data_IF_431003320326
#
_entry.id   IF_431003320326
#
_cell.length_a   1.000
_cell.length_b   1.000
_cell.length_c   1.000
_cell.angle_alpha   90.00
_cell.angle_beta   90.00
_cell.angle_gamma   90.00
#
_symmetry.space_group_name_H-M   'P 1'
#
loop_
_entity.id
_entity.type
_entity.pdbx_description
1 polymer ?
#
# COMPACT_ATOMS: atom_id res chain seq x y z
N UNK A 1 29.64 -7.75 5.60
CA UNK A 1 28.55 -8.49 4.61
C UNK A 1 27.58 -9.38 5.23
N UNK A 2 27.13 -9.29 6.81
CA UNK A 2 26.59 -10.74 6.88
C UNK A 2 25.45 -9.92 8.38
N UNK A 3 24.84 -9.37 8.00
CA UNK A 3 23.40 -8.83 8.54
C UNK A 3 21.99 -9.79 8.11
N UNK A 4 22.25 -10.25 7.30
CA UNK A 4 20.62 -10.85 6.40
C UNK A 4 20.58 -11.92 5.59
N UNK A 5 21.05 -12.89 6.73
CA UNK A 5 20.92 -14.05 7.05
C UNK A 5 20.12 -14.43 8.15
N UNK A 6 18.99 -15.08 8.41
CA UNK A 6 17.97 -16.10 8.38
C UNK A 6 16.65 -15.87 9.39
N UNK A 7 16.56 -14.57 9.92
CA UNK A 7 14.97 -14.16 10.24
C UNK A 7 14.15 -14.24 9.45
N UNK A 8 13.54 -14.78 8.72
CA UNK A 8 12.19 -14.34 7.29
C UNK A 8 11.34 -13.67 8.64
N UNK A 9 10.99 -12.60 8.45
CA UNK A 9 9.51 -11.75 9.09
C UNK A 9 8.35 -12.61 8.40
N UNK A 10 8.00 -13.36 9.50
CA UNK A 10 6.21 -13.52 9.06
C UNK A 10 5.36 -12.50 8.57
N UNK A 11 4.58 -13.18 7.66
CA UNK A 11 3.38 -12.33 6.82
C UNK A 11 3.22 -11.30 8.36
N UNK A 12 3.08 -11.86 9.31
CA UNK A 12 2.41 -10.94 10.34
C UNK A 12 2.75 -10.07 10.68
N UNK A 13 4.40 -9.78 11.16
CA UNK A 13 5.16 -9.06 11.37
C UNK A 13 5.41 -8.30 10.49
N UNK A 14 5.47 -8.29 9.18
CA UNK A 14 5.84 -7.49 8.26
C UNK A 14 4.52 -6.52 7.97
N UNK A 15 3.35 -7.43 8.05
CA UNK A 15 1.87 -6.41 8.28
C UNK A 15 1.49 -5.58 9.31
N UNK A 16 1.86 -5.68 10.60
CA UNK A 16 1.98 -5.18 11.81
C UNK A 16 2.71 -3.92 11.63
N UNK A 17 4.16 -3.64 10.87
CA UNK A 17 4.97 -3.22 10.40
C UNK A 17 4.84 -2.24 9.60
N UNK A 18 3.95 -2.55 8.40
CA UNK A 18 3.31 -2.05 7.21
C UNK A 18 2.34 -1.14 8.33
N UNK A 19 1.12 -0.91 8.90
CA UNK A 19 0.26 -0.77 9.55
C UNK A 19 0.83 0.48 10.38
N UNK A 20 1.74 -0.05 11.22
CA UNK A 20 2.50 1.11 11.99
C UNK A 20 3.27 2.34 10.99
N UNK A 21 3.47 1.73 9.99
CA UNK A 21 4.74 2.63 8.85
C UNK A 21 3.48 3.69 8.95
N UNK A 22 2.30 2.72 7.99
CA UNK A 22 0.96 3.76 7.48
C UNK A 22 0.70 4.54 8.78
N UNK A 23 0.42 4.21 10.01
CA UNK A 23 -0.40 4.63 10.44
C UNK A 23 -0.12 5.77 11.30
N UNK A 24 1.32 6.38 11.73
CA UNK A 24 2.14 7.25 12.38
C UNK A 24 2.60 8.00 11.41
N UNK A 25 3.81 7.65 10.25
CA UNK A 25 4.64 8.08 9.39
C UNK A 25 3.72 9.11 8.76
N UNK A 26 2.49 8.84 8.30
CA UNK A 26 1.90 9.54 7.31
C UNK A 26 1.97 11.09 8.41
N UNK A 27 1.80 11.08 9.24
CA UNK A 27 1.31 12.43 10.11
C UNK A 27 2.86 12.96 10.33
N UNK A 28 3.70 12.28 10.39
CA UNK A 28 5.55 12.43 10.67
C UNK A 28 5.93 13.60 9.52
N UNK A 29 5.46 12.95 8.10
CA UNK A 29 6.18 13.70 6.92
C UNK A 29 5.29 14.94 6.52
N UNK A 30 6.18 15.65 7.07
CA UNK A 30 5.30 17.38 6.46
C UNK A 30 5.54 17.36 4.93
N UNK A 31 4.75 18.11 4.24
CA UNK A 31 4.04 18.48 3.07
C UNK A 31 3.47 16.64 2.36
N UNK A 32 3.00 15.86 3.00
CA UNK A 32 2.33 14.93 2.53
C UNK A 32 1.28 14.30 3.25
N UNK A 33 0.11 14.21 2.73
CA UNK A 33 -1.41 14.14 3.64
C UNK A 33 -1.75 13.11 3.21
N UNK A 34 -1.24 11.91 2.78
CA UNK A 34 -1.91 10.44 2.03
C UNK A 34 -0.36 9.82 1.65
N UNK A 35 -0.64 8.02 1.37
CA UNK A 35 0.36 7.48 1.13
C UNK A 35 0.10 5.87 1.03
N UNK A 36 1.23 5.11 0.54
CA UNK A 36 0.71 3.24 0.41
C UNK A 36 2.27 2.73 0.58
N UNK A 37 1.79 1.54 1.03
CA UNK A 37 2.73 0.53 1.72
C UNK A 37 2.53 -0.54 0.79
N UNK A 38 3.39 -1.21 -0.08
CA UNK A 38 3.14 -2.60 -0.68
C UNK A 38 3.70 -3.79 0.20
N UNK A 39 3.47 -4.89 0.45
CA UNK A 39 4.00 -5.69 1.47
C UNK A 39 4.00 -7.18 0.90
N UNK A 40 4.69 -7.77 0.15
CA UNK A 40 4.74 -9.01 -0.21
C UNK A 40 4.32 -9.63 0.75
N UNK A 41 4.01 -11.06 0.03
CA UNK A 41 3.52 -12.35 0.71
C UNK A 41 4.01 -13.61 0.17
N UNK A 42 3.92 -14.76 1.64
CA UNK A 42 4.72 -15.64 1.05
C UNK A 42 4.12 -16.68 -0.24
N UNK A 43 2.77 -17.13 -0.36
CA UNK A 43 2.14 -16.98 -1.29
C UNK A 43 2.17 -16.19 -2.52
N UNK A 44 3.37 -15.37 -3.06
CA UNK A 44 3.85 -14.75 -4.23
C UNK A 44 3.07 -13.13 -4.21
N UNK A 45 1.37 -13.08 -3.78
CA UNK A 45 0.95 -11.82 -3.72
C UNK A 45 1.59 -10.99 -3.15
N UNK A 46 1.20 -9.46 -3.56
CA UNK A 46 1.53 -8.59 -2.51
C UNK A 46 0.12 -7.78 -2.44
N UNK A 47 -0.10 -7.60 -0.96
CA UNK A 47 -0.99 -6.21 -0.22
C UNK A 47 -0.52 -5.14 -0.18
N UNK A 48 -1.24 -3.96 -0.98
CA UNK A 48 -1.43 -2.83 -0.66
C UNK A 48 -2.53 -2.09 0.59
N UNK A 49 -1.50 -1.17 1.28
CA UNK A 49 -2.43 -0.82 2.47
C UNK A 49 -2.48 1.22 2.09
N UNK A 50 -3.08 1.69 2.23
CA UNK A 50 -3.37 3.17 2.40
C UNK A 50 -4.04 3.84 3.36
N UNK A 51 -3.24 5.12 3.79
CA UNK A 51 -3.57 6.25 4.69
C UNK A 51 -3.62 7.20 4.17
N UNK A 52 -4.71 8.36 4.44
CA UNK A 52 -4.90 9.62 4.42
C UNK A 52 -5.38 10.63 5.45
N UNK A 53 -5.11 11.79 5.91
CA UNK A 53 -5.22 12.77 6.47
C UNK A 53 -7.03 13.09 6.22
N UNK A 54 -7.77 14.09 6.91
CA UNK A 54 -8.87 14.89 6.30
C UNK A 54 -8.28 15.71 5.36
N UNK A 55 -9.27 16.30 4.57
CA UNK A 55 -9.37 17.29 3.31
C UNK A 55 -8.07 16.35 2.62
N UNK A 56 -8.25 15.24 2.05
CA UNK A 56 -7.06 14.46 1.17
C UNK A 56 -7.82 14.06 0.02
N UNK A 57 -6.50 12.80 -0.20
CA UNK A 57 -7.39 11.64 -1.13
C UNK A 57 -7.67 11.04 -0.58
N UNK A 58 -9.11 10.57 -1.09
CA UNK A 58 -9.83 9.49 -0.93
C UNK A 58 -9.28 8.41 -1.25
N UNK A 59 -8.84 7.34 -0.27
CA UNK A 59 -8.34 6.45 -0.82
C UNK A 59 -8.90 4.91 -0.98
N UNK A 60 -10.21 5.01 -0.32
CA UNK A 60 -11.26 4.27 -0.60
C UNK A 60 -11.40 3.89 -2.62
N UNK A 61 -11.72 5.24 -2.52
CA UNK A 61 -11.84 5.55 -3.77
C UNK A 61 -10.86 4.79 -5.24
N UNK A 62 -10.00 5.06 -4.95
CA UNK A 62 -8.43 4.97 -5.61
C UNK A 62 -8.56 3.47 -5.70
N UNK A 63 -8.75 2.48 -4.25
CA UNK A 63 -8.93 1.47 -4.59
C UNK A 63 -9.58 0.59 -4.96
N UNK A 64 -11.30 1.40 -4.75
CA UNK A 64 -12.31 0.59 -5.69
C UNK A 64 -12.40 0.92 -6.80
N UNK A 65 -11.70 1.81 -7.78
CA UNK A 65 -11.36 2.78 -9.33
C UNK A 65 -10.15 1.21 -9.56
N UNK A 66 -9.59 1.25 -8.92
CA UNK A 66 -8.07 0.34 -9.28
C UNK A 66 -8.79 -1.21 -9.30
N UNK A 67 -9.85 -1.58 -8.83
CA UNK A 67 -10.76 -2.40 -9.02
C UNK A 67 -10.27 -4.27 -8.39
N UNK A 68 -9.11 -3.13 -7.24
CA UNK A 68 -8.29 -4.54 -6.37
C UNK A 68 -8.52 -4.70 -5.33
N UNK A 69 -9.16 -3.51 -4.24
CA UNK A 69 -9.82 -3.35 -3.14
C UNK A 69 -10.59 -2.62 -2.58
N UNK A 70 -10.90 -2.50 -1.68
CA UNK A 70 -11.52 -1.17 -0.81
C UNK A 70 -11.29 -0.64 0.49
N UNK A 71 -12.57 -0.39 1.24
CA UNK A 71 -12.00 0.11 2.57
C UNK A 71 -13.06 1.15 3.17
N UNK A 72 -12.42 2.19 4.14
CA UNK A 72 -13.24 3.33 4.25
C UNK A 72 -12.36 5.01 3.55
N UNK A 73 -12.86 5.87 3.52
CA UNK A 73 -12.26 7.22 3.00
C UNK A 73 -10.96 7.19 3.21
N UNK A 74 -10.35 7.02 4.42
CA UNK A 74 -9.11 7.42 5.25
C UNK A 74 -8.40 5.99 5.28
N UNK A 75 -9.11 5.01 4.95
CA UNK A 75 -8.04 3.64 5.23
C UNK A 75 -8.52 2.41 4.70
N UNK A 76 -7.99 2.48 3.32
CA UNK A 76 -8.11 1.31 2.35
C UNK A 76 -7.13 0.36 2.20
N UNK A 77 -7.28 -0.70 1.22
CA UNK A 77 -5.96 -1.73 0.83
C UNK A 77 -6.66 -2.58 -0.15
N UNK A 78 -5.75 -3.52 -0.39
CA UNK A 78 -6.00 -4.43 -1.97
C UNK A 78 -5.06 -5.63 -2.20
N UNK A 79 -5.32 -6.48 -2.62
CA UNK A 79 -4.33 -7.53 -3.04
C UNK A 79 -4.18 -7.49 -4.32
N UNK A 80 -2.76 -7.27 -4.81
CA UNK A 80 -2.31 -7.79 -6.58
C UNK A 80 -1.92 -9.17 -6.25
N UNK A 81 -3.19 -9.60 -7.15
CA UNK A 81 -3.19 -11.34 -7.27
C UNK A 81 -2.53 -11.28 -8.86
N UNK A 82 -2.05 -12.42 -8.84
CA UNK A 82 -1.28 -13.03 -10.05
C UNK A 82 -0.84 -14.53 -10.01
N UNK A 83 -1.46 -15.26 -10.82
CA UNK A 83 -0.33 -16.80 -10.89
C UNK A 83 1.04 -16.88 -11.35
N UNK A 84 1.71 -15.71 -11.45
CA UNK A 84 3.38 -16.05 -11.26
C UNK A 84 3.66 -14.82 -10.51
N UNK A 85 3.99 -14.77 -9.07
CA UNK A 85 5.08 -13.58 -8.47
C UNK A 85 4.91 -12.91 -8.86
N UNK A 86 4.13 -11.70 -8.19
CA UNK A 86 3.74 -10.52 -8.58
C UNK A 86 4.99 -9.73 -7.76
N UNK A 87 6.02 -8.80 -8.60
CA UNK A 87 6.99 -8.35 -7.37
C UNK A 87 6.23 -6.75 -7.01
N UNK A 88 6.90 -6.60 -5.95
CA UNK A 88 6.50 -5.32 -5.74
C UNK A 88 7.12 -4.25 -6.49
N UNK A 89 8.11 -4.60 -7.19
CA UNK A 89 8.42 -3.23 -7.85
C UNK A 89 6.99 -3.02 -8.79
N UNK A 90 6.80 -4.40 -9.68
CA UNK A 90 5.58 -4.06 -10.76
C UNK A 90 4.40 -3.46 -9.78
N UNK A 91 4.35 -3.99 -8.63
CA UNK A 91 3.06 -3.15 -8.03
C UNK A 91 2.90 -1.75 -7.39
N UNK A 92 4.17 -1.35 -7.68
CA UNK A 92 4.51 -0.24 -7.41
C UNK A 92 3.73 0.95 -8.75
N UNK A 93 4.97 0.30 -9.83
CA UNK A 93 4.74 0.98 -11.38
C UNK A 93 3.22 0.62 -11.42
N UNK A 94 2.29 -0.80 -11.57
CA UNK A 94 1.26 0.06 -12.01
C UNK A 94 0.50 0.59 -10.98
N UNK A 95 0.58 1.05 -9.99
CA UNK A 95 -0.12 2.00 -9.01
C UNK A 95 0.55 3.27 -9.58
N UNK A 96 1.46 3.92 -9.53
CA UNK A 96 1.64 4.84 -10.33
C UNK A 96 1.40 5.14 -11.99
N UNK A 97 1.18 3.67 -12.57
CA UNK A 97 1.23 4.34 -13.95
C UNK A 97 -0.71 4.64 -13.64
N UNK A 98 -1.17 3.75 -12.81
CA UNK A 98 -2.93 4.21 -12.79
C UNK A 98 -2.92 5.43 -12.11
N UNK A 99 -2.39 5.89 -11.24
CA UNK A 99 -2.23 7.25 -10.57
C UNK A 99 -2.01 8.83 -11.89
N UNK A 100 -1.36 8.10 -12.70
CA UNK A 100 -0.65 9.08 -13.84
C UNK A 100 -1.85 9.73 -14.96
N UNK A 101 -3.16 8.31 -15.06
CA UNK A 101 -4.09 8.17 -15.73
C UNK A 101 -4.87 8.87 -14.82
N UNK A 102 -5.06 8.92 -13.70
CA UNK A 102 -6.85 9.02 -12.69
C UNK A 102 -6.44 10.20 -11.79
N UNK A 103 -7.27 11.21 -11.92
CA UNK A 103 -7.56 12.37 -11.00
C UNK A 103 -7.80 11.88 -9.44
N UNK A 104 -7.42 11.91 -8.37
CA UNK A 104 -7.68 12.05 -7.17
C UNK A 104 -8.82 12.27 -6.81
N UNK A 105 -10.16 11.70 -6.13
CA UNK A 105 -11.11 12.26 -5.40
C UNK A 105 -10.31 13.03 -3.98
N UNK A 106 -11.08 14.02 -3.53
CA UNK A 106 -10.76 14.80 -2.47
C UNK A 106 -11.48 14.71 -1.62
N UNK A 107 -11.47 14.39 0.01
CA UNK A 107 -12.39 14.09 0.52
C UNK A 107 -11.50 14.60 2.49
#
# INVERSE_FOLDING_TARGET
>A
EDFMKSEKYKDEEITESARFCLGGFIRLIEGYTWGFVITPKENGNSDISLRSLPASVNVREMMERMGIGGGHNRAAGGTFTKYDGISVLKCIKQTLEWMSKNKPVID
#
